data_IF_447731850205
#
_entry.id   IF_447731850205
#
_cell.length_a   1.000
_cell.length_b   1.000
_cell.length_c   1.000
_cell.angle_alpha   90.00
_cell.angle_beta   90.00
_cell.angle_gamma   90.00
#
_symmetry.space_group_name_H-M   'P 1'
#
loop_
_entity.id
_entity.type
_entity.pdbx_description
1 polymer ?
#
# COMPACT_ATOMS: atom_id res chain seq x y z
N UNK A 1 -72.72 15.65 6.50
CA UNK A 1 -71.43 15.11 7.32
C UNK A 1 -70.21 15.39 7.03
N UNK A 2 -69.32 15.73 6.98
CA UNK A 2 -67.75 16.07 6.06
C UNK A 2 -66.66 15.49 6.75
N UNK A 3 -66.24 14.14 6.08
CA UNK A 3 -65.51 13.57 6.44
C UNK A 3 -63.85 14.33 5.75
N UNK A 4 -63.25 14.55 7.06
CA UNK A 4 -62.41 15.16 6.90
C UNK A 4 -60.59 14.07 6.92
N UNK A 5 -60.26 14.03 5.59
CA UNK A 5 -58.75 13.11 5.35
C UNK A 5 -57.54 13.90 6.14
N UNK A 6 -57.55 13.00 7.04
CA UNK A 6 -55.68 13.67 7.43
C UNK A 6 -54.72 13.17 6.66
N UNK A 7 -54.21 13.97 5.82
CA UNK A 7 -53.15 13.48 5.10
C UNK A 7 -51.87 14.01 6.29
N UNK A 8 -51.60 12.95 6.74
CA UNK A 8 -50.18 12.79 7.40
C UNK A 8 -48.68 13.40 6.54
N UNK A 9 -48.41 14.39 6.79
CA UNK A 9 -47.52 15.17 6.17
C UNK A 9 -46.11 14.87 6.89
N UNK A 10 -45.09 14.17 6.57
CA UNK A 10 -44.23 13.62 7.56
C UNK A 10 -43.14 14.63 7.33
N UNK A 11 -42.74 14.70 8.80
CA UNK A 11 -41.76 16.40 9.01
C UNK A 11 -40.72 16.67 8.08
N UNK A 12 -40.29 17.19 7.22
CA UNK A 12 -39.67 17.47 6.12
C UNK A 12 -38.21 17.85 6.22
N UNK A 13 -38.30 17.76 7.59
CA UNK A 13 -36.55 18.26 8.84
C UNK A 13 -35.80 16.75 8.83
N UNK A 14 -36.75 16.13 9.09
CA UNK A 14 -36.39 14.95 9.13
C UNK A 14 -35.91 13.81 8.14
N UNK A 15 -36.55 14.14 7.24
CA UNK A 15 -35.81 13.72 5.57
C UNK A 15 -35.01 14.59 4.92
N UNK A 16 -34.92 15.65 5.44
CA UNK A 16 -33.35 15.97 4.70
C UNK A 16 -32.10 15.49 5.49
N UNK A 17 -32.04 15.66 6.59
CA UNK A 17 -30.83 15.02 7.72
C UNK A 17 -30.53 13.83 6.93
N UNK A 18 -31.61 12.65 6.37
CA UNK A 18 -31.52 11.07 5.71
C UNK A 18 -30.88 10.95 4.49
N UNK A 19 -31.90 12.39 4.04
CA UNK A 19 -31.27 12.71 2.44
C UNK A 19 -29.66 13.09 2.44
N UNK A 20 -29.37 14.16 3.23
CA UNK A 20 -27.81 14.12 3.34
C UNK A 20 -26.95 13.49 3.48
N UNK A 21 -27.27 12.59 4.67
CA UNK A 21 -26.43 11.49 5.11
C UNK A 21 -26.26 10.37 3.46
N UNK A 22 -27.31 10.40 2.80
CA UNK A 22 -26.96 8.93 1.93
C UNK A 22 -26.70 9.33 1.05
N UNK A 23 -26.86 10.80 0.87
CA UNK A 23 -25.60 11.43 -0.13
C UNK A 23 -24.00 11.59 -0.30
N UNK A 24 -24.00 11.89 1.22
CA UNK A 24 -22.74 12.35 1.53
C UNK A 24 -21.82 11.14 2.03
N UNK A 25 -22.34 9.38 2.53
CA UNK A 25 -22.19 8.94 3.30
C UNK A 25 -20.93 7.72 1.74
N UNK A 26 -21.51 7.59 0.39
CA UNK A 26 -20.83 7.10 -0.44
C UNK A 26 -19.63 8.08 -0.29
N UNK A 27 -19.41 9.46 -0.58
CA UNK A 27 -18.52 9.89 -0.16
C UNK A 27 -17.06 9.61 0.20
N UNK A 28 -17.70 9.29 1.87
CA UNK A 28 -17.04 9.46 2.95
C UNK A 28 -16.29 7.83 2.42
N UNK A 29 -16.73 6.87 2.55
CA UNK A 29 -16.80 5.75 1.99
C UNK A 29 -15.14 5.64 1.21
N UNK A 30 -15.69 6.28 -0.21
CA UNK A 30 -14.78 6.35 -0.85
C UNK A 30 -13.46 7.10 -0.27
N UNK A 31 -13.38 7.88 0.15
CA UNK A 31 -12.33 8.66 0.79
C UNK A 31 -11.45 7.50 1.99
N UNK A 32 -12.42 7.05 2.75
CA UNK A 32 -11.86 6.16 3.99
C UNK A 32 -11.27 5.03 3.18
N UNK A 33 -11.67 4.10 2.07
CA UNK A 33 -10.86 3.29 1.10
C UNK A 33 -9.54 3.74 0.33
N UNK A 34 -9.59 5.35 0.15
CA UNK A 34 -8.37 5.97 -0.78
C UNK A 34 -7.39 5.99 0.66
N UNK A 35 -8.01 6.68 1.87
CA UNK A 35 -6.97 6.37 2.97
C UNK A 35 -6.29 5.05 3.73
N UNK A 36 -7.06 4.11 3.71
CA UNK A 36 -6.30 3.13 3.79
C UNK A 36 -5.66 2.27 2.72
N UNK A 37 -5.93 2.54 1.78
CA UNK A 37 -5.24 2.61 0.05
C UNK A 37 -3.71 2.84 0.41
N UNK A 38 -3.82 4.52 0.55
CA UNK A 38 -2.50 5.45 0.89
C UNK A 38 -1.88 4.72 2.26
N UNK A 39 -2.52 4.36 3.20
CA UNK A 39 -1.68 3.67 4.07
C UNK A 39 -0.90 2.61 3.70
N UNK A 40 -1.58 1.43 3.27
CA UNK A 40 -0.75 0.35 2.44
C UNK A 40 0.53 0.62 1.78
N UNK A 41 -0.09 1.76 1.10
CA UNK A 41 1.32 2.10 0.15
C UNK A 41 2.43 2.67 0.89
N UNK A 42 2.10 3.10 2.01
CA UNK A 42 3.63 3.78 2.78
C UNK A 42 4.02 2.31 3.34
N UNK A 43 2.89 1.34 4.06
CA UNK A 43 3.61 0.40 4.65
C UNK A 43 4.36 -0.77 3.95
N UNK A 44 4.08 -0.57 2.79
CA UNK A 44 4.89 -1.34 1.34
C UNK A 44 6.26 -0.82 1.10
N UNK A 45 6.20 0.93 1.30
CA UNK A 45 7.36 1.08 1.05
C UNK A 45 8.35 1.06 1.97
N UNK A 46 7.65 1.15 3.38
CA UNK A 46 8.18 1.45 4.26
C UNK A 46 9.40 -0.31 4.27
N UNK A 47 8.34 -1.46 4.17
CA UNK A 47 9.21 -2.80 4.05
C UNK A 47 9.75 -2.75 3.30
N UNK A 48 9.81 -2.54 2.03
CA UNK A 48 10.83 -2.29 0.67
C UNK A 48 12.21 -1.81 1.53
N UNK A 49 11.83 -0.31 2.34
CA UNK A 49 13.25 -0.41 2.73
C UNK A 49 14.09 -0.98 3.95
N UNK A 50 13.08 -1.94 4.45
CA UNK A 50 14.12 -3.00 5.77
C UNK A 50 14.16 -3.60 5.06
N UNK A 51 13.84 -4.60 4.46
CA UNK A 51 14.16 -5.57 3.09
C UNK A 51 15.38 -5.17 2.47
N UNK A 52 15.44 -3.95 1.87
CA UNK A 52 16.81 -3.93 1.06
C UNK A 52 17.85 -3.48 2.35
N UNK A 53 17.43 -3.01 3.38
CA UNK A 53 19.02 -3.08 4.68
C UNK A 53 19.32 -4.41 5.17
N UNK A 54 17.98 -5.44 5.22
CA UNK A 54 18.23 -6.66 6.03
C UNK A 54 19.54 -7.34 4.87
N UNK A 55 18.95 -7.09 3.40
CA UNK A 55 19.58 -7.69 2.49
C UNK A 55 21.04 -6.96 2.45
N UNK A 56 21.45 -5.78 2.49
CA UNK A 56 22.11 -5.35 2.38
C UNK A 56 23.56 -6.26 3.05
N UNK A 57 23.08 -6.02 4.65
CA UNK A 57 23.74 -6.52 5.60
C UNK A 57 24.32 -7.87 5.08
N UNK A 58 23.28 -8.92 4.68
CA UNK A 58 23.57 -9.99 4.54
C UNK A 58 24.57 -10.04 3.33
N UNK A 59 24.72 -9.27 2.31
CA UNK A 59 25.65 -8.97 1.44
C UNK A 59 27.33 -8.48 1.74
N UNK A 60 26.85 -7.25 3.24
CA UNK A 60 28.11 -7.21 3.68
C UNK A 60 29.04 -8.21 4.20
N UNK A 61 28.57 -9.26 4.57
CA UNK A 61 29.02 -10.28 5.15
C UNK A 61 29.43 -11.47 4.10
N UNK A 62 29.75 -11.42 2.62
CA UNK A 62 29.81 -11.40 1.54
C UNK A 62 28.96 -13.13 1.24
N UNK A 63 27.59 -13.13 1.92
CA UNK A 63 26.17 -13.95 1.64
C UNK A 63 26.38 -13.78 0.00
N UNK A 64 25.70 -15.46 -0.46
CA UNK A 64 25.40 -15.46 -2.01
C UNK A 64 24.01 -14.58 -1.65
N UNK A 65 24.16 -14.51 -3.38
CA UNK A 65 22.61 -13.92 -4.17
C UNK A 65 21.81 -14.31 -3.68
N UNK A 66 21.49 -15.87 -3.64
CA UNK A 66 20.50 -16.59 -2.83
C UNK A 66 20.13 -15.83 -2.27
N UNK A 67 20.43 -16.47 -0.72
CA UNK A 67 20.54 -15.93 0.81
C UNK A 67 20.24 -14.30 0.86
N UNK A 68 20.67 -13.34 -0.23
CA UNK A 68 20.42 -12.20 -0.12
C UNK A 68 18.73 -12.12 -0.19
N UNK A 69 18.49 -12.76 -1.79
CA UNK A 69 17.13 -12.45 -2.15
C UNK A 69 16.40 -13.04 -1.06
N UNK A 70 16.74 -14.45 -0.61
CA UNK A 70 15.78 -15.09 0.70
C UNK A 70 15.09 -13.92 1.84
N UNK A 71 16.60 -13.77 2.20
CA UNK A 71 16.55 -12.44 3.42
C UNK A 71 15.68 -11.02 3.09
N UNK A 72 15.71 -10.52 1.93
CA UNK A 72 14.87 -9.88 1.26
C UNK A 72 13.62 -9.95 1.12
N UNK A 73 13.14 -11.43 0.71
CA UNK A 73 11.25 -12.13 0.31
C UNK A 73 11.16 -11.65 2.09
N UNK A 74 11.69 -12.62 2.96
CA UNK A 74 11.35 -12.51 4.48
C UNK A 74 10.20 -11.41 4.68
N UNK A 75 11.22 -10.37 4.65
CA UNK A 75 10.35 -8.76 4.76
C UNK A 75 10.03 -8.19 3.60
N UNK A 76 10.02 -8.44 2.68
CA UNK A 76 9.36 -7.20 1.36
C UNK A 76 7.80 -8.04 1.05
N UNK A 77 7.18 -6.92 0.36
CA UNK A 77 5.71 -6.95 0.35
C UNK A 77 5.97 -8.02 -0.45
N UNK A 78 4.91 -9.39 -1.11
CA UNK A 78 4.03 -10.17 -1.95
C UNK A 78 4.57 -9.65 -3.30
N UNK A 79 5.43 -10.44 -4.08
CA UNK A 79 5.85 -10.06 -5.76
C UNK A 79 6.67 -8.65 -5.82
N UNK A 80 7.76 -8.85 -4.77
CA UNK A 80 8.60 -8.06 -4.84
C UNK A 80 9.61 -8.17 -5.30
N UNK A 81 10.25 -7.76 -6.39
CA UNK A 81 11.44 -7.68 -7.25
C UNK A 81 12.43 -7.53 -6.59
N UNK A 82 13.76 -8.35 -6.41
CA UNK A 82 15.09 -7.94 -5.57
C UNK A 82 16.50 -7.88 -6.55
N UNK A 83 16.90 -6.74 -6.31
CA UNK A 83 17.96 -6.51 -7.53
C UNK A 83 19.40 -6.12 -6.70
N UNK A 84 20.51 -6.88 -6.51
CA UNK A 84 21.75 -6.79 -6.07
C UNK A 84 22.77 -6.48 -7.21
N UNK A 85 23.18 -5.26 -6.68
CA UNK A 85 24.15 -4.94 -7.61
C UNK A 85 25.30 -4.13 -6.61
N UNK A 86 26.41 -4.85 -7.28
CA UNK A 86 27.95 -4.89 -6.89
C UNK A 86 28.77 -4.39 -7.62
N UNK A 87 30.00 -2.74 -6.84
CA UNK A 87 30.38 -2.45 -7.15
C UNK A 87 31.31 -1.28 -6.11
N UNK A 88 32.43 -1.42 -6.82
CA UNK A 88 33.57 -0.05 -6.03
C UNK A 88 33.51 -0.39 -4.42
N UNK A 89 33.86 -1.82 -4.34
CA UNK A 89 33.88 -2.11 -2.46
C UNK A 89 32.73 -1.25 -2.18
N UNK A 90 31.23 -1.56 -2.98
CA UNK A 90 29.91 -1.80 -2.48
C UNK A 90 29.16 -2.71 -2.50
N UNK A 91 27.82 -3.00 -1.93
CA UNK A 91 26.59 -3.63 -2.40
C UNK A 91 26.05 -2.64 -2.45
N UNK A 92 24.69 -2.63 -3.47
CA UNK A 92 23.68 -1.75 -3.04
C UNK A 92 22.02 -2.99 -3.78
N UNK A 93 21.45 -2.95 -2.59
CA UNK A 93 20.40 -3.79 -2.52
C UNK A 93 19.25 -3.01 -3.16
N UNK A 94 18.19 -2.92 -3.94
CA UNK A 94 16.89 -2.75 -4.19
C UNK A 94 16.30 -3.06 -4.82
N UNK A 95 14.66 -3.05 -3.73
CA UNK A 95 13.21 -3.90 -3.67
C UNK A 95 12.48 -3.41 -4.12
N UNK A 96 11.89 -3.40 -5.18
CA UNK A 96 10.66 -2.81 -5.50
C UNK A 96 9.44 -4.00 -5.87
N UNK A 97 8.17 -3.20 -5.19
CA UNK A 97 6.81 -3.85 -5.47
C UNK A 97 5.52 -3.20 -6.55
N UNK A 98 5.19 -3.94 -7.49
CA UNK A 98 4.31 -3.27 -7.69
C UNK A 98 2.67 -3.35 -6.88
N UNK A 99 1.99 -2.44 -6.51
CA UNK A 99 1.00 -2.61 -5.50
C UNK A 99 -0.26 -2.38 -6.15
N UNK A 100 -1.07 -3.41 -6.61
CA UNK A 100 -2.81 -3.25 -7.14
C UNK A 100 -3.54 -2.76 -6.25
N UNK A 101 -4.78 -2.20 -5.96
CA UNK A 101 -5.52 -1.84 -5.60
C UNK A 101 -6.15 -3.17 -5.20
N UNK A 102 -6.88 -3.48 -3.96
CA UNK A 102 -7.42 -4.63 -4.06
C UNK A 102 -9.08 -4.13 -4.41
N UNK A 103 -9.95 -4.97 -4.96
CA UNK A 103 -11.10 -5.72 -5.46
C UNK A 103 -11.24 -5.30 -6.86
N UNK A 104 -12.56 -4.70 -7.32
CA UNK A 104 -13.16 -4.59 -8.84
C UNK A 104 -12.23 -3.16 -9.59
N UNK A 105 -11.25 -2.35 -8.73
CA UNK A 105 -10.52 -1.86 -9.39
C UNK A 105 -9.23 -1.68 -10.22
N UNK A 106 -8.77 -3.23 -9.11
CA UNK A 106 -7.66 -3.42 -9.35
C UNK A 106 -6.73 -3.55 -11.16
N UNK A 107 -7.90 -4.35 -12.25
CA UNK A 107 -7.53 -3.62 -13.05
C UNK A 107 -7.70 -2.66 -14.60
N UNK A 108 -8.13 -1.32 -13.69
CA UNK A 108 -8.47 -0.40 -14.07
C UNK A 108 -7.88 1.15 -13.49
N UNK A 109 -7.46 0.82 -12.25
CA UNK A 109 -6.26 1.84 -11.62
C UNK A 109 -4.96 1.37 -11.92
N UNK A 110 -3.70 2.39 -12.58
CA UNK A 110 -2.52 2.15 -12.21
C UNK A 110 -1.89 1.52 -11.05
N UNK A 111 -1.17 0.31 -11.14
CA UNK A 111 -0.55 -0.06 -10.22
C UNK A 111 0.91 0.52 -9.38
N UNK A 112 0.84 1.40 -8.88
CA UNK A 112 2.31 2.33 -8.25
C UNK A 112 3.48 1.33 -7.83
N UNK A 113 4.04 1.24 -8.43
CA UNK A 113 5.45 0.74 -7.96
C UNK A 113 6.17 1.58 -6.79
N UNK A 114 6.11 0.82 -5.53
CA UNK A 114 6.87 0.99 -4.17
C UNK A 114 8.09 0.61 -4.50
N UNK A 115 9.60 1.86 -4.19
CA UNK A 115 11.02 0.71 -4.05
C UNK A 115 11.76 1.61 -2.90
N UNK A 116 12.91 0.55 -2.09
CA UNK A 116 13.56 0.49 -1.12
C UNK A 116 14.92 0.29 -1.40
N UNK A 117 15.92 0.96 -1.19
CA UNK A 117 17.16 0.79 -1.80
C UNK A 117 18.25 1.04 -0.26
N UNK A 118 19.31 0.13 -0.31
CA UNK A 118 20.28 -0.17 0.93
C UNK A 118 21.75 -0.30 0.39
N UNK A 119 22.52 0.32 0.79
CA UNK A 119 23.88 0.51 0.48
C UNK A 119 24.79 -0.29 1.81
N UNK A 120 25.73 -1.13 1.03
CA UNK A 120 26.71 -1.53 2.14
C UNK A 120 27.84 -1.77 2.01
N UNK A 121 29.23 -1.72 2.29
CA UNK A 121 30.83 -2.23 2.16
C UNK A 121 30.92 -3.29 2.05
N UNK A 122 31.18 -3.54 0.71
CA UNK A 122 31.84 -5.13 1.24
C UNK A 122 32.80 -5.52 1.45
N UNK A 123 32.70 -6.70 2.51
CA UNK A 123 33.83 -7.12 2.74
C UNK A 123 34.87 -7.19 2.22
N UNK A 124 35.87 -7.04 2.18
CA UNK A 124 37.15 -7.35 0.94
C UNK A 124 37.73 -8.67 1.15
N UNK A 125 37.55 -9.66 0.43
CA UNK A 125 37.95 -10.88 0.33
C UNK A 125 39.36 -10.85 -0.37
#
# INVERSE_FOLDING_TARGET
>A
MSSATHSARGDPQRGMVTAELAAAFPALVVVLLGAVWAVTLAAAQLRCADAAREAARAAARGEEAAIIREVAAEVAPDGADVEVERGDGTVTVRVSARMSMPGPLADTLPAPTVTGQAVALAESG
#
